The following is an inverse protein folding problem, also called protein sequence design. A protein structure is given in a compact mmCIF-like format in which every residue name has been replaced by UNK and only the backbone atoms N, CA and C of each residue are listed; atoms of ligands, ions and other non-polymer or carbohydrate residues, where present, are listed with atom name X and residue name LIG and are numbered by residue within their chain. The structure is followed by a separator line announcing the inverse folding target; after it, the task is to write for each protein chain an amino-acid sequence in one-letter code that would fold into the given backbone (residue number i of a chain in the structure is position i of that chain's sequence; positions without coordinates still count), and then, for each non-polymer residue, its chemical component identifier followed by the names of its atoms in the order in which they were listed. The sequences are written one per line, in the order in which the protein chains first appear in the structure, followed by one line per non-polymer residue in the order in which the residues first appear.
data_IF_247819529855
#
_entry.id   IF_247819529855
#
_cell.length_a   1.000
_cell.length_b   1.000
_cell.length_c   1.000
_cell.angle_alpha   90.00
_cell.angle_beta   90.00
_cell.angle_gamma   90.00
#
_symmetry.space_group_name_H-M   'P 1'
#
loop_
_entity.id
_entity.type
_entity.pdbx_description
1 polymer ?
#
# COMPACT_ATOMS: atom_id res chain seq x y z
N UNK A 1 -1.31 -2.06 -6.63
CA UNK A 1 -1.73 -1.65 -4.71
C UNK A 1 -3.48 -1.51 -5.10
N UNK A 2 -3.69 -1.64 -3.36
CA UNK A 2 -5.20 -1.34 -3.34
C UNK A 2 -4.64 -0.98 -1.98
N UNK A 3 -5.41 0.74 -1.81
CA UNK A 3 -5.65 1.32 -0.57
C UNK A 3 -7.12 1.61 0.26
N UNK A 4 -7.10 1.43 1.54
CA UNK A 4 -8.14 1.65 1.95
C UNK A 4 -7.90 2.85 3.34
N UNK A 5 -9.42 2.76 3.93
CA UNK A 5 -9.38 3.74 4.83
C UNK A 5 -9.60 2.53 6.55
N UNK A 6 -8.79 2.77 7.53
CA UNK A 6 -9.25 2.03 8.87
C UNK A 6 -10.62 2.87 9.13
N UNK A 7 -11.50 2.24 9.47
CA UNK A 7 -13.09 2.59 10.14
C UNK A 7 -13.81 3.68 8.82
N UNK A 8 -13.81 3.34 7.66
CA UNK A 8 -13.83 4.24 6.87
C UNK A 8 -15.62 3.91 7.03
N UNK A 9 -16.17 2.88 7.18
CA UNK A 9 -17.75 3.09 7.24
C UNK A 9 -18.03 3.36 8.83
N UNK A 10 -17.36 3.36 9.36
CA UNK A 10 -18.07 4.72 10.77
C UNK A 10 -17.86 5.86 10.37
N UNK A 11 -16.81 6.35 9.95
CA UNK A 11 -16.72 7.81 9.50
C UNK A 11 -18.24 7.95 8.11
N UNK A 12 -18.07 7.26 7.27
CA UNK A 12 -19.49 7.83 6.56
C UNK A 12 -20.92 7.38 7.52
N UNK A 13 -21.02 7.29 8.49
CA UNK A 13 -22.27 7.18 9.27
C UNK A 13 -22.33 8.07 10.06
N UNK A 14 -21.29 8.83 10.14
CA UNK A 14 -21.59 10.47 11.04
C UNK A 14 -22.02 11.33 9.74
N UNK A 15 -23.31 12.03 10.85
CA UNK A 15 -24.27 12.93 9.61
C UNK A 15 -23.92 14.28 8.93
N UNK A 16 -24.37 14.41 7.70
CA UNK A 16 -23.86 15.34 6.80
C UNK A 16 -22.50 15.16 6.15
N UNK A 17 -21.91 14.23 6.47
CA UNK A 17 -20.23 13.32 6.01
C UNK A 17 -20.26 13.27 4.29
N UNK A 18 -21.87 13.05 4.27
CA UNK A 18 -21.77 12.50 2.91
C UNK A 18 -21.66 14.13 1.47
N UNK A 19 -21.78 15.20 2.37
CA UNK A 19 -21.69 16.09 1.45
C UNK A 19 -19.83 16.59 1.36
N UNK A 20 -19.17 16.38 2.37
CA UNK A 20 -17.74 16.61 1.76
C UNK A 20 -16.63 15.64 1.98
N UNK A 21 -17.23 14.37 2.10
CA UNK A 21 -16.54 13.22 1.47
C UNK A 21 -15.88 13.24 0.17
N UNK A 22 -16.84 13.37 -0.51
CA UNK A 22 -15.56 13.17 -2.10
C UNK A 22 -14.79 14.45 -2.28
N UNK A 23 -14.46 15.63 -1.70
CA UNK A 23 -13.69 16.27 -1.19
C UNK A 23 -12.60 15.39 -0.04
N UNK A 24 -12.36 14.86 0.70
CA UNK A 24 -11.73 14.11 1.59
C UNK A 24 -11.19 13.08 0.25
N UNK A 25 -11.89 12.22 -0.03
CA UNK A 25 -11.26 11.13 -1.09
C UNK A 25 -10.64 11.83 -2.28
N UNK A 26 -10.83 12.65 -2.76
CA UNK A 26 -10.14 13.30 -4.11
C UNK A 26 -9.07 14.11 -3.26
N UNK A 27 -8.72 14.48 -1.78
CA UNK A 27 -7.26 14.90 -1.35
C UNK A 27 -6.48 14.19 -1.29
N UNK A 28 -7.41 12.80 -0.57
CA UNK A 28 -5.92 11.40 -0.40
C UNK A 28 -5.66 10.85 -1.85
N UNK A 29 -6.57 10.85 -2.57
CA UNK A 29 -5.75 10.77 -3.57
C UNK A 29 -5.21 11.29 -4.57
N UNK A 30 -5.30 12.45 -4.20
CA UNK A 30 -4.46 13.66 -4.74
C UNK A 30 -3.03 13.46 -4.46
N UNK A 31 -3.10 13.21 -3.57
CA UNK A 31 -1.75 12.58 -2.40
C UNK A 31 -1.22 11.39 -3.17
N UNK A 32 -1.59 10.56 -2.89
CA UNK A 32 -1.31 9.48 -3.72
C UNK A 32 -0.80 8.98 -5.09
N UNK A 33 -1.21 9.74 -5.89
CA UNK A 33 -1.44 10.16 -7.57
C UNK A 33 0.48 10.78 -7.22
N UNK A 34 0.73 11.81 -6.31
CA UNK A 34 1.50 13.04 -6.45
C UNK A 34 2.87 11.88 -5.97
N UNK A 35 2.65 10.73 -5.29
CA UNK A 35 3.67 9.53 -5.37
C UNK A 35 4.17 9.42 -6.62
N UNK A 36 3.52 9.14 -7.70
CA UNK A 36 3.66 8.48 -8.86
C UNK A 36 4.32 9.44 -9.87
N UNK A 37 3.20 9.91 -9.93
CA UNK A 37 3.53 11.57 -10.77
C UNK A 37 4.87 12.53 -10.46
N UNK A 38 5.10 12.65 -9.17
CA UNK A 38 6.00 13.35 -8.59
C UNK A 38 4.96 14.81 -8.08
N UNK A 39 6.17 15.63 -7.57
CA UNK A 39 4.88 17.24 -7.04
C UNK A 39 5.64 17.10 -5.79
N UNK A 40 5.07 18.13 -5.00
CA UNK A 40 4.70 18.20 -3.63
C UNK A 40 3.93 17.35 -2.41
N UNK A 41 4.11 16.83 -1.65
CA UNK A 41 4.00 15.88 -1.04
C UNK A 41 3.94 16.56 0.46
N UNK A 42 2.29 16.42 1.16
CA UNK A 42 2.02 16.66 2.39
C UNK A 42 3.59 15.93 3.53
N UNK A 43 4.29 17.06 4.12
CA UNK A 43 5.27 16.98 5.08
C UNK A 43 6.20 16.93 4.11
N UNK A 44 6.93 16.95 3.37
CA UNK A 44 8.14 16.92 2.52
C UNK A 44 8.44 18.94 2.02
N UNK A 45 9.38 19.26 2.40
CA UNK A 45 10.10 20.39 1.85
C UNK A 45 10.07 20.31 0.06
N UNK A 46 10.73 19.08 -0.45
CA UNK A 46 11.15 19.30 -1.97
C UNK A 46 10.32 18.42 -2.25
N UNK A 47 9.74 18.96 -3.68
CA UNK A 47 8.76 18.14 -4.83
C UNK A 47 9.57 16.79 -4.74
N UNK A 48 8.96 15.32 -5.14
CA UNK A 48 9.08 14.06 -5.22
C UNK A 48 9.57 14.59 -6.99
N UNK A 49 10.68 13.87 -7.65
CA UNK A 49 10.61 13.27 -9.32
C UNK A 49 9.51 12.78 -9.63
N UNK A 50 8.94 12.52 -10.64
CA UNK A 50 8.20 11.34 -11.12
C UNK A 50 8.89 10.04 -11.09
N UNK A 51 7.97 9.00 -11.05
CA UNK A 51 8.43 7.41 -11.20
C UNK A 51 7.98 7.24 -12.23
N UNK A 52 9.01 5.81 -13.08
CA UNK A 52 8.30 5.09 -14.58
C UNK A 52 7.17 4.26 -14.10
N UNK A 53 6.44 4.83 -13.15
CA UNK A 53 5.03 4.16 -13.16
C UNK A 53 4.03 4.99 -14.12
N UNK A 54 3.70 4.03 -15.10
CA UNK A 54 2.13 4.48 -16.03
C UNK A 54 0.79 3.95 -15.72
N UNK A 55 0.21 4.76 -14.71
CA UNK A 55 -1.68 4.55 -14.88
C UNK A 55 -2.06 3.85 -15.65
N UNK A 56 -2.69 2.30 -15.59
CA UNK A 56 -3.54 1.64 -16.30
C UNK A 56 -4.66 1.55 -16.32
N UNK A 57 -4.90 1.87 -14.62
CA UNK A 57 -6.56 1.25 -14.29
C UNK A 57 -6.53 1.77 -12.55
N UNK A 58 -7.52 2.79 -12.32
CA UNK A 58 -8.28 3.09 -11.20
C UNK A 58 -9.47 2.84 -10.84
N UNK A 59 -10.04 2.26 -9.77
CA UNK A 59 -11.37 1.74 -9.71
C UNK A 59 -11.35 1.85 -8.31
N UNK A 60 -12.67 2.73 -7.78
CA UNK A 60 -12.63 2.58 -6.23
C UNK A 60 -13.52 0.69 -6.06
N UNK A 61 -13.04 0.49 -5.16
CA UNK A 61 -13.36 -0.84 -4.30
C UNK A 61 -13.93 -0.57 -2.95
N UNK A 62 -15.27 -0.15 -2.64
CA UNK A 62 -15.84 -0.41 -1.58
C UNK A 62 -15.06 1.37 -0.97
N UNK A 63 -14.67 1.16 0.32
CA UNK A 63 -14.15 2.02 0.81
C UNK A 63 -12.29 2.39 0.68
N UNK A 64 -12.03 1.70 -0.12
CA UNK A 64 -10.58 2.18 -1.48
C UNK A 64 -10.36 2.20 -2.45
N UNK A 65 -9.15 2.59 -2.71
CA UNK A 65 -8.92 2.28 -4.47
C UNK A 65 -8.13 1.56 -4.93
N UNK A 66 -8.20 0.83 -5.70
CA UNK A 66 -6.93 -0.21 -6.23
C UNK A 66 -6.52 1.04 -7.53
N UNK A 67 -5.03 0.99 -7.62
CA UNK A 67 -4.45 1.34 -8.92
C UNK A 67 -3.57 0.33 -9.61
N UNK A 68 -3.59 -0.25 -10.62
CA UNK A 68 -3.25 -1.05 -11.43
C UNK A 68 -1.57 -0.17 -12.37
N UNK A 69 -0.42 -0.40 -11.91
CA UNK A 69 0.08 0.69 -12.99
C UNK A 69 1.26 -0.50 -13.59
N UNK A 70 1.94 0.00 -14.82
CA UNK A 70 2.49 -0.42 -15.44
C UNK A 70 3.86 0.02 -14.97
N UNK A 71 5.06 -0.77 -14.72
CA UNK A 71 6.47 -0.43 -14.02
C UNK A 71 7.45 -0.20 -15.22
N UNK A 72 7.48 0.82 -15.64
CA UNK A 72 8.82 1.22 -16.63
C UNK A 72 10.08 0.65 -15.92
N UNK A 73 11.14 0.90 -17.09
CA UNK A 73 12.79 0.29 -16.97
C UNK A 73 12.80 -0.28 -18.00
N UNK A 74 14.40 0.09 -18.99
CA UNK A 74 15.44 -0.26 -19.24
C UNK A 74 14.98 -2.03 -18.78
N UNK A 75 15.80 -1.99 -17.76
CA UNK A 75 15.85 -3.36 -17.24
C UNK A 75 15.03 -3.74 -15.90
N UNK A 76 15.81 -4.56 -15.96
CA UNK A 76 14.96 -5.60 -14.34
C UNK A 76 15.86 -4.58 -13.30
N UNK A 77 16.89 -4.10 -13.13
CA UNK A 77 17.03 -3.04 -12.06
C UNK A 77 16.63 -1.79 -11.77
N UNK A 78 16.60 -1.46 -12.88
CA UNK A 78 15.62 -0.17 -13.23
C UNK A 78 13.92 -0.19 -12.63
N UNK A 79 13.14 -1.42 -13.35
CA UNK A 79 11.84 -1.70 -12.88
C UNK A 79 12.28 -1.76 -11.01
N UNK A 80 12.82 -2.59 -10.78
CA UNK A 80 12.99 -2.94 -8.85
C UNK A 80 13.26 -1.06 -7.95
N UNK A 81 14.24 -0.65 -9.15
CA UNK A 81 14.33 0.80 -8.04
C UNK A 81 13.15 1.91 -8.47
N UNK A 82 12.25 1.54 -9.51
CA UNK A 82 11.32 2.04 -9.33
C UNK A 82 10.06 1.18 -8.61
N UNK A 83 9.89 0.57 -7.89
CA UNK A 83 8.97 -0.51 -7.42
C UNK A 83 9.49 0.09 -5.57
N UNK A 84 10.37 -0.08 -5.71
CA UNK A 84 10.90 0.28 -3.83
C UNK A 84 11.15 1.85 -3.89
N UNK A 85 10.89 2.69 -5.01
CA UNK A 85 10.98 4.22 -4.76
C UNK A 85 9.22 4.41 -4.47
N UNK A 86 8.80 3.75 -4.98
CA UNK A 86 7.06 4.06 -4.60
C UNK A 86 6.69 3.25 -3.35
N UNK A 87 7.25 2.22 -3.19
CA UNK A 87 6.87 1.53 -1.62
C UNK A 87 7.36 2.38 -0.74
N UNK A 88 8.46 2.98 -0.55
CA UNK A 88 9.23 3.79 0.05
C UNK A 88 8.15 5.13 0.40
N UNK A 89 8.14 5.59 -0.90
CA UNK A 89 6.52 6.73 -1.13
C UNK A 89 5.66 6.15 -0.03
N UNK A 90 4.77 5.20 -0.78
CA UNK A 90 3.77 4.65 0.11
C UNK A 90 4.14 4.69 1.85
N UNK A 91 5.15 3.91 2.63
CA UNK A 91 5.30 4.40 3.71
C UNK A 91 5.60 5.52 4.30
N UNK A 92 5.93 6.58 3.91
CA UNK A 92 6.35 7.81 3.55
C UNK A 92 4.67 8.67 4.09
N UNK A 93 3.89 8.36 3.59
CA UNK A 93 2.22 8.55 3.35
C UNK A 93 1.62 8.23 4.26
N UNK A 94 1.84 6.97 4.37
CA UNK A 94 0.99 6.25 5.64
C UNK A 94 1.75 7.15 7.06
N UNK A 95 3.13 7.12 7.32
CA UNK A 95 3.48 7.59 8.35
C UNK A 95 3.17 9.51 8.55
N UNK A 96 2.92 9.86 7.57
CA UNK A 96 2.50 11.57 8.05
C UNK A 96 0.57 11.83 7.51
N UNK A 97 0.34 10.23 7.10
CA UNK A 97 -1.09 10.89 6.96
C UNK A 97 -2.04 11.34 7.98
N UNK A 98 -1.90 11.53 9.20
CA UNK A 98 -2.49 12.76 10.12
C UNK A 98 -2.14 14.27 9.49
N UNK A 99 -1.03 14.72 9.04
CA UNK A 99 -0.95 15.70 8.18
C UNK A 99 -1.78 16.45 6.96
N UNK A 100 -1.88 15.12 5.97
CA UNK A 100 -3.26 14.85 5.40
C UNK A 100 -4.76 15.25 5.88
N UNK A 101 -4.80 14.29 7.19
CA UNK A 101 -6.34 14.48 7.63
C UNK A 101 -6.06 16.69 8.30
N UNK A 102 -4.92 16.51 8.96
CA UNK A 102 -4.84 17.93 8.82
C UNK A 102 -5.20 19.23 7.70
N UNK A 103 -4.65 18.77 6.91
CA UNK A 103 -4.94 19.79 5.58
C UNK A 103 -6.59 19.34 5.27
N UNK A 104 -7.12 18.49 5.42
CA UNK A 104 -8.89 18.14 5.48
C UNK A 104 -9.71 18.81 6.39
N UNK A 105 -9.29 18.81 7.58
CA UNK A 105 -9.70 19.54 8.71
C UNK A 105 -10.34 21.16 8.16
N UNK A 106 -9.06 21.56 7.16
CA UNK A 106 -9.56 22.67 6.67
C UNK A 106 -10.76 23.07 5.86
N UNK A 107 -11.53 22.45 5.50
CA UNK A 107 -12.87 21.94 5.03
C UNK A 107 -13.98 21.22 5.31
N UNK A 108 -13.37 20.09 6.29
CA UNK A 108 -14.14 19.02 6.88
C UNK A 108 -14.99 19.27 7.76
N UNK A 109 -16.24 19.13 7.86
CA UNK A 109 -17.21 19.86 9.37
C UNK A 109 -16.76 18.51 10.33
N UNK A 110 -15.95 17.91 10.30
CA UNK A 110 -15.86 17.05 11.38
C UNK A 110 -14.31 16.99 12.01
N UNK A 111 -14.16 16.17 13.04
CA UNK A 111 -12.49 15.95 13.59
C UNK A 111 -12.23 14.58 13.48
N UNK A 112 -13.32 13.58 13.41
CA UNK A 112 -13.18 12.31 13.12
C UNK A 112 -13.26 11.89 12.17
N UNK A 113 -11.90 11.99 11.42
CA UNK A 113 -11.53 11.35 9.83
C UNK A 113 -11.00 10.06 10.19
N UNK A 114 -10.85 9.40 9.27
CA UNK A 114 -9.96 7.79 8.94
C UNK A 114 -8.43 8.24 9.73
N UNK A 115 -7.76 7.52 10.68
CA UNK A 115 -6.64 7.86 11.23
C UNK A 115 -5.55 7.10 10.62
N UNK A 116 -5.93 5.96 9.74
CA UNK A 116 -4.97 5.47 9.53
C UNK A 116 -5.27 5.22 7.91
N UNK A 117 -4.14 4.98 6.94
CA UNK A 117 -4.10 4.45 5.21
C UNK A 117 -3.61 3.02 5.35
N UNK A 118 -4.30 2.33 4.85
CA UNK A 118 -3.46 0.95 4.63
C UNK A 118 -3.35 0.71 3.47
N UNK A 119 -2.68 0.05 3.03
CA UNK A 119 -1.54 -0.40 1.90
C UNK A 119 -1.65 -2.14 1.63
N UNK A 120 -2.01 -2.41 0.57
CA UNK A 120 -1.87 -3.85 0.00
C UNK A 120 -1.13 -3.98 -1.09
N UNK A 121 0.02 -4.33 -1.65
CA UNK A 121 0.96 -3.86 -2.91
C UNK A 121 1.13 -5.35 -3.16
N UNK A 122 1.20 -5.73 -4.42
CA UNK A 122 1.71 -7.08 -4.98
C UNK A 122 2.35 -6.73 -6.44
N UNK A 123 2.91 -7.52 -7.12
CA UNK A 123 3.54 -7.77 -8.48
C UNK A 123 3.21 -8.95 -9.28
N UNK A 124 2.59 -8.81 -10.40
CA UNK A 124 2.29 -10.31 -11.33
C UNK A 124 1.62 -9.69 -12.75
N UNK A 125 1.61 -10.93 -13.25
CA UNK A 125 0.78 -10.60 -14.27
C UNK A 125 -0.48 -10.43 -14.35
N UNK A 126 -1.46 -9.60 -15.26
CA UNK A 126 -2.76 -9.23 -15.46
C UNK A 126 -3.13 -9.56 -16.90
N UNK A 127 -4.67 -9.64 -16.84
CA UNK A 127 -5.28 -9.70 -17.99
C UNK A 127 -5.70 -8.92 -18.38
N UNK A 128 -5.46 -8.40 -19.44
CA UNK A 128 -6.89 -6.77 -19.51
C UNK A 128 -7.89 -7.51 -20.44
N UNK A 129 -9.06 -7.34 -19.90
CA UNK A 129 -10.12 -7.21 -20.60
C UNK A 129 -10.98 -6.24 -21.30
N UNK A 130 -10.97 -6.05 -22.41
CA UNK A 130 -11.53 -4.86 -23.45
C UNK A 130 -13.07 -4.92 -23.16
N UNK A 131 -13.59 -3.45 -22.91
CA UNK A 131 -15.29 -3.52 -22.87
C UNK A 131 -15.52 -2.87 -23.70
N UNK A 132 -16.78 -2.96 -24.04
CA UNK A 132 -17.54 -2.12 -25.30
C UNK A 132 -17.47 -0.47 -25.40
N UNK A 133 -17.08 0.06 -24.68
CA UNK A 133 -17.36 1.14 -24.15
C UNK A 133 -16.37 1.91 -24.23
N UNK A 134 -15.04 1.38 -24.91
CA UNK A 134 -13.72 1.72 -24.66
C UNK A 134 -13.04 1.67 -23.52
N UNK A 135 -13.01 1.08 -22.24
CA UNK A 135 -12.72 0.94 -21.40
C UNK A 135 -11.84 0.06 -21.19
N UNK A 136 -10.83 -0.54 -20.38
CA UNK A 136 -10.36 -2.03 -19.99
C UNK A 136 -10.82 -2.11 -18.80
N UNK A 137 -11.22 -3.62 -18.19
CA UNK A 137 -10.93 -3.84 -17.04
C UNK A 137 -9.83 -4.92 -16.94
N UNK A 138 -9.34 -5.30 -15.57
CA UNK A 138 -7.84 -6.59 -15.51
C UNK A 138 -8.41 -7.15 -14.15
N UNK A 139 -7.90 -8.48 -14.97
CA UNK A 139 -8.25 -9.48 -13.78
C UNK A 139 -6.85 -10.19 -13.84
N UNK A 140 -6.54 -10.97 -12.87
CA UNK A 140 -5.90 -11.45 -12.12
C UNK A 140 -5.03 -11.99 -11.16
N UNK A 141 -4.55 -12.47 -10.55
CA UNK A 141 -4.44 -13.00 -9.32
C UNK A 141 -3.14 -12.16 -8.43
N UNK A 142 -2.65 -11.11 -8.50
CA UNK A 142 -2.02 -10.16 -8.10
C UNK A 142 -3.07 -9.00 -7.78
N UNK A 143 -4.32 -8.56 -8.23
CA UNK A 143 -5.44 -7.82 -7.62
C UNK A 143 -5.94 -8.49 -6.54
N UNK A 144 -6.21 -9.71 -6.49
CA UNK A 144 -6.97 -10.40 -5.04
C UNK A 144 -5.74 -10.60 -3.99
N UNK A 145 -4.38 -11.02 -4.41
CA UNK A 145 -3.48 -11.12 -3.24
C UNK A 145 -3.34 -8.98 -2.93
N UNK A 146 -3.40 -8.03 -3.54
CA UNK A 146 -3.28 -7.19 -3.18
C UNK A 146 -4.74 -6.44 -2.27
N UNK A 147 -5.90 -6.80 -2.34
CA UNK A 147 -6.78 -7.13 -1.80
C UNK A 147 -6.94 -7.35 -0.25
N UNK A 148 -6.93 -8.60 -0.37
CA UNK A 148 -6.30 -9.39 0.79
C UNK A 148 -5.43 -8.64 1.80
N UNK A 149 -4.06 -8.08 1.40
CA UNK A 149 -2.69 -7.88 1.92
C UNK A 149 -3.69 -6.79 2.82
N UNK A 150 -4.28 -5.55 1.75
CA UNK A 150 -4.40 -4.42 2.74
C UNK A 150 -5.68 -4.79 3.78
N UNK A 151 -6.39 -5.87 3.35
CA UNK A 151 -7.64 -6.05 4.78
C UNK A 151 -7.11 -6.77 5.54
N UNK A 152 -5.57 -7.55 5.96
CA UNK A 152 -5.25 -8.58 6.30
C UNK A 152 -4.96 -8.72 7.84
N UNK A 153 -4.41 -7.62 8.23
CA UNK A 153 -4.30 -7.10 9.73
C UNK A 153 -5.20 -5.75 9.75
N UNK A 154 -5.91 -5.62 11.03
CA UNK A 154 -6.14 -4.08 10.87
C UNK A 154 -5.32 -3.01 11.88
N UNK A 155 -4.28 -3.93 12.32
CA UNK A 155 -3.24 -2.98 13.28
C UNK A 155 -1.91 -2.87 12.18
N UNK A 156 -1.88 -3.39 10.78
CA UNK A 156 -1.05 -2.98 9.94
C UNK A 156 -1.50 -1.73 8.97
N UNK A 157 -0.81 -1.60 8.49
CA UNK A 157 -1.04 -0.25 7.54
C UNK A 157 -0.24 -0.17 6.09
N UNK A 158 0.75 -1.13 6.09
CA UNK A 158 1.23 -1.65 4.97
C UNK A 158 2.11 -3.11 4.72
N UNK A 159 1.31 -3.96 3.95
CA UNK A 159 1.75 -5.29 4.07
C UNK A 159 2.15 -5.15 1.55
N UNK A 160 3.19 -5.53 1.82
CA UNK A 160 4.03 -5.93 0.33
C UNK A 160 4.14 -7.44 0.25
N UNK A 161 3.53 -8.02 -0.58
CA UNK A 161 4.00 -9.30 -0.88
C UNK A 161 5.33 -9.53 -1.24
N UNK A 162 6.01 -10.08 -0.73
CA UNK A 162 7.27 -10.96 -1.53
C UNK A 162 7.63 -11.05 -2.94
N UNK A 163 6.59 -11.07 -3.91
CA UNK A 163 6.54 -11.29 -5.42
C UNK A 163 6.97 -10.35 -5.66
N UNK A 164 7.61 -9.53 -5.46
CA UNK A 164 7.78 -8.07 -5.64
C UNK A 164 9.31 -8.43 -5.98
N UNK A 165 10.04 -8.00 -7.69
CA UNK A 165 11.16 -8.36 -7.85
C UNK A 165 12.21 -7.66 -7.19
N UNK A 166 13.39 -8.45 -6.94
CA UNK A 166 14.64 -8.03 -6.31
C UNK A 166 14.39 -7.26 -4.63
N UNK A 167 13.02 -8.18 -4.04
CA UNK A 167 12.72 -6.76 -2.88
C UNK A 167 13.49 -7.61 -2.00
N UNK A 168 13.90 -8.53 -1.72
CA UNK A 168 14.57 -8.81 -0.12
C UNK A 168 15.43 -8.24 0.42
N UNK A 169 16.65 -7.87 -0.44
CA UNK A 169 17.55 -7.19 -0.10
C UNK A 169 17.16 -5.77 0.21
N UNK A 170 16.69 -4.94 -0.14
CA UNK A 170 16.14 -3.54 -0.42
C UNK A 170 14.72 -3.73 1.02
N UNK A 171 14.49 -4.53 0.57
CA UNK A 171 13.42 -4.09 1.98
C UNK A 171 13.54 -4.73 3.28
N UNK A 172 14.66 -5.51 3.82
CA UNK A 172 15.16 -5.68 4.92
C UNK A 172 16.83 -4.30 5.19
N UNK A 173 16.81 -4.19 4.10
CA UNK A 173 17.79 -3.34 4.20
C UNK A 173 17.21 -1.68 4.94
N UNK A 174 15.50 -1.34 4.37
CA UNK A 174 14.83 -0.31 4.29
C UNK A 174 13.55 -0.24 5.68
N UNK A 175 14.05 -1.09 6.55
CA UNK A 175 13.24 -1.40 7.79
C UNK A 175 11.90 -2.23 7.83
N UNK A 176 11.96 -3.12 6.58
CA UNK A 176 10.91 -3.84 6.95
C UNK A 176 11.33 -5.69 7.32
N UNK A 177 10.42 -5.91 7.80
CA UNK A 177 10.89 -7.83 8.12
C UNK A 177 10.01 -8.54 7.00
N UNK A 178 10.56 -9.53 6.58
CA UNK A 178 9.94 -10.47 5.70
C UNK A 178 9.27 -11.58 7.07
N UNK A 179 8.05 -11.90 6.71
CA UNK A 179 7.15 -12.70 7.31
C UNK A 179 6.67 -13.76 6.66
N UNK A 180 6.06 -14.50 6.81
CA UNK A 180 4.51 -15.50 6.53
C UNK A 180 3.29 -15.13 6.82
N UNK A 181 2.24 -14.88 6.05
CA UNK A 181 1.20 -14.60 6.38
C UNK A 181 0.48 -15.66 6.45
N UNK A 182 -0.09 -16.21 7.63
CA UNK A 182 -0.64 -17.74 8.09
C UNK A 182 -1.81 -18.49 7.60
N UNK A 183 -2.57 -17.05 7.41
CA UNK A 183 -4.20 -16.66 7.33
C UNK A 183 -4.79 -15.92 6.14
N UNK A 184 -3.64 -16.00 5.53
CA UNK A 184 -4.33 -15.17 3.98
C UNK A 184 -5.37 -15.82 3.47
N UNK A 185 -6.22 -15.79 3.08
CA UNK A 185 -7.40 -16.48 2.60
C UNK A 185 -7.24 -17.07 1.00
N UNK A 186 -7.30 -18.53 0.67
CA UNK A 186 -7.08 -18.57 -0.51
C UNK A 186 -5.23 -19.20 -0.73
N UNK A 187 -4.51 -18.34 0.14
CA UNK A 187 -2.91 -18.53 0.29
C UNK A 187 -2.33 -18.37 1.85
N UNK A 188 -2.47 -20.01 2.52
CA UNK A 188 -1.87 -19.46 4.06
C UNK A 188 -0.45 -20.05 4.09
N UNK A 189 0.09 -19.49 3.68
CA UNK A 189 1.27 -19.71 3.31
C UNK A 189 2.57 -18.31 2.62
N UNK A 190 1.48 -16.90 2.29
CA UNK A 190 2.39 -16.12 1.53
C UNK A 190 2.82 -15.22 2.01
N UNK A 191 4.45 -15.29 1.60
CA UNK A 191 5.56 -14.77 2.13
C UNK A 191 5.05 -12.94 1.65
N UNK A 192 5.25 -12.13 2.80
CA UNK A 192 4.82 -10.50 2.51
C UNK A 192 5.90 -10.19 3.28
N UNK A 193 6.18 -8.84 3.39
CA UNK A 193 7.04 -7.54 4.04
C UNK A 193 6.17 -7.02 4.54
N UNK A 194 6.33 -6.54 5.95
CA UNK A 194 6.13 -5.60 6.76
C UNK A 194 6.64 -4.62 7.33
N UNK A 195 6.02 -3.38 8.03
CA UNK A 195 6.99 -2.50 8.43
C UNK A 195 7.53 -3.13 9.63
N UNK A 196 9.10 -2.49 9.73
CA UNK A 196 9.65 -3.23 11.51
C UNK A 196 8.86 -2.72 12.57
N UNK A 197 7.94 -1.13 12.72
CA UNK A 197 7.40 -0.78 13.44
C UNK A 197 6.64 -0.88 13.63
N UNK A 198 5.35 -1.21 12.21
CA UNK A 198 4.03 -1.97 12.22
C UNK A 198 4.24 -3.52 13.49
N UNK A 199 5.20 -4.34 12.48
CA UNK A 199 5.51 -5.86 13.06
C UNK A 199 5.71 -5.69 14.61
N UNK A 200 6.77 -5.03 15.55
CA UNK A 200 6.95 -4.67 16.66
C UNK A 200 5.86 -4.56 17.45
N UNK A 201 4.90 -3.96 16.77
CA UNK A 201 3.85 -3.38 17.55
C UNK A 201 3.07 -4.59 17.57
N UNK A 202 2.79 -5.20 16.29
CA UNK A 202 1.44 -6.32 16.35
C UNK A 202 1.93 -7.51 17.31
N UNK A 203 3.41 -7.58 17.63
CA UNK A 203 3.66 -8.70 18.45
C UNK A 203 2.57 -8.86 19.59
N UNK A 204 2.44 -7.60 20.45
CA UNK A 204 2.04 -7.05 21.52
C UNK A 204 0.06 -7.22 21.29
N UNK A 205 -0.15 -7.67 20.41
CA UNK A 205 -1.90 -7.25 20.02
C UNK A 205 -2.17 -9.25 19.48
N UNK A 206 -3.59 -9.24 19.38
CA UNK A 206 -3.91 -10.71 19.07
C UNK A 206 -3.55 -11.23 17.92
N UNK A 207 -3.65 -10.23 16.89
CA UNK A 207 -3.32 -10.06 15.28
C UNK A 207 -1.85 -10.69 14.98
N UNK A 208 -0.86 -10.78 16.04
CA UNK A 208 0.81 -11.60 16.25
C UNK A 208 0.57 -13.08 15.60
N UNK A 209 -0.62 -13.70 15.98
CA UNK A 209 -1.10 -15.03 15.30
C UNK A 209 -1.36 -15.18 13.99
N UNK A 210 -1.43 -14.13 13.02
CA UNK A 210 -1.38 -13.63 11.59
C UNK A 210 0.00 -13.80 10.91
N UNK A 211 1.10 -13.88 12.22
CA UNK A 211 2.13 -13.42 11.34
C UNK A 211 3.21 -14.37 11.76
N UNK A 212 4.05 -15.40 11.28
CA UNK A 212 5.00 -16.45 11.34
C UNK A 212 6.67 -15.38 10.94
N UNK A 213 7.67 -15.48 12.17
CA UNK A 213 8.88 -15.04 11.42
C UNK A 213 9.23 -16.42 10.44
N UNK A 214 10.54 -16.00 9.87
CA UNK A 214 11.01 -16.85 8.88
C UNK A 214 12.69 -16.79 9.82
N UNK A 215 12.54 -18.12 10.23
CA UNK A 215 14.21 -18.63 11.22
C UNK A 215 14.84 -18.17 9.36
N UNK A 216 15.75 -17.48 9.19
CA UNK A 216 17.07 -17.23 8.21
C UNK A 216 17.75 -18.49 8.48
N UNK A 217 18.37 -18.91 7.74
CA UNK A 217 19.29 -19.96 7.63
C UNK A 217 20.37 -19.35 8.76
N UNK A 218 21.40 -20.00 9.40
CA UNK A 218 22.21 -19.19 9.87
C UNK A 218 23.29 -19.05 8.74
N UNK A 219 23.66 -18.06 8.80
CA UNK A 219 24.79 -17.34 7.42
C UNK A 219 26.02 -18.74 7.57
N UNK A 220 26.64 -19.09 6.92
CA UNK A 220 27.72 -19.88 7.18
C UNK A 220 28.90 -19.83 7.24
N UNK A 221 29.13 -19.64 8.87
CA UNK A 221 30.40 -19.42 9.38
C UNK A 221 31.43 -19.34 8.56
N UNK A 222 31.86 -17.70 8.06
CA UNK A 222 33.20 -17.78 7.36
C UNK A 222 34.37 -18.44 8.00
N UNK A 223 34.36 -19.79 7.25
CA UNK A 223 35.88 -20.44 7.69
C UNK A 223 37.04 -19.46 7.09
N UNK A 224 37.48 -19.38 8.59
CA UNK A 224 38.66 -18.38 8.60
C UNK A 224 39.87 -19.75 8.06
#
# INVERSE_FOLDING_TARGET
MIYDFENFTGFLSIPDIHRDVAGYLNLVDGHVRRLIDGGPIVGLQQNLNSLDLKLLHEKFVGDGVMFILQVGGEDEADRSSNIRAFCRRLVYLKNHFSKVNAEAMRFMPVADLPQRIRFGITYGTLIELPRTNGTSEYVGFAINIAARLQKYSGNVSFLASARLPHADKWMTQNGFVKVKATQLRGRPNEFVYIDEVDFTNIKKTKDAVLFEEIALPASPASKK
#
